data_IF_091679095905
#
_entry.id   IF_091679095905
#
_cell.length_a   1.000
_cell.length_b   1.000
_cell.length_c   1.000
_cell.angle_alpha   90.00
_cell.angle_beta   90.00
_cell.angle_gamma   90.00
#
_symmetry.space_group_name_H-M   'P 1'
#
loop_
_entity.id
_entity.type
_entity.pdbx_description
1 polymer ?
#
# COMPACT_ATOMS: atom_id res chain seq x y z
N UNK A 1 -52.24 -30.95 43.82
CA UNK A 1 -51.24 -31.68 43.70
C UNK A 1 -50.15 -31.33 43.62
N UNK A 2 -49.24 -30.62 43.47
CA UNK A 2 -48.29 -29.95 44.75
C UNK A 2 -48.34 -28.79 44.76
N UNK A 3 -48.27 -27.69 46.09
CA UNK A 3 -47.65 -26.56 45.81
C UNK A 3 -46.52 -26.47 46.05
N UNK A 4 -45.76 -25.18 46.36
CA UNK A 4 -44.43 -24.90 46.34
C UNK A 4 -43.81 -24.27 47.29
N UNK A 5 -42.85 -23.15 47.19
CA UNK A 5 -41.94 -22.36 48.10
C UNK A 5 -40.64 -22.93 48.88
N UNK A 6 -40.11 -21.93 49.69
CA UNK A 6 -38.94 -21.23 48.90
C UNK A 6 -38.02 -21.19 50.04
N UNK A 7 -36.65 -20.10 49.61
CA UNK A 7 -35.85 -19.87 50.87
C UNK A 7 -35.04 -18.86 50.29
N UNK A 8 -35.41 -17.53 50.97
CA UNK A 8 -34.44 -17.17 52.13
C UNK A 8 -33.29 -16.46 51.70
N UNK A 9 -33.18 -15.08 51.58
CA UNK A 9 -32.01 -14.15 51.93
C UNK A 9 -32.23 -13.54 53.80
N UNK A 10 -31.72 -13.50 54.38
CA UNK A 10 -31.29 -12.20 54.66
C UNK A 10 -29.77 -12.02 55.42
N UNK A 11 -29.55 -10.55 55.32
CA UNK A 11 -29.13 -9.83 56.30
C UNK A 11 -27.51 -9.48 56.32
N UNK A 12 -26.98 -8.28 56.72
CA UNK A 12 -26.58 -7.46 57.64
C UNK A 12 -24.83 -8.33 58.03
N UNK A 13 -23.97 -7.33 58.22
CA UNK A 13 -22.33 -7.56 58.62
C UNK A 13 -21.53 -6.40 58.48
N UNK A 14 -21.72 -5.25 59.03
CA UNK A 14 -20.68 -4.85 59.75
C UNK A 14 -19.06 -4.07 59.00
N UNK A 15 -19.10 -2.89 58.68
CA UNK A 15 -17.55 -1.80 59.30
C UNK A 15 -16.95 -2.23 59.98
N UNK A 16 -15.71 -2.58 59.35
CA UNK A 16 -14.41 -2.60 60.11
C UNK A 16 -13.66 -1.56 59.58
N UNK A 17 -13.58 -0.45 60.36
CA UNK A 17 -12.13 0.63 59.96
C UNK A 17 -11.14 -0.12 61.10
N UNK A 18 -9.65 0.16 59.71
CA UNK A 18 -8.29 -0.09 60.73
C UNK A 18 -7.54 1.02 60.26
N UNK A 19 -7.68 2.13 61.06
CA UNK A 19 -6.52 2.85 61.84
C UNK A 19 -5.03 2.19 61.58
N UNK A 20 -4.02 2.90 61.27
CA UNK A 20 -3.21 2.46 61.14
C UNK A 20 -2.00 3.00 62.87
N UNK A 21 -1.33 1.98 62.96
CA UNK A 21 -0.63 2.54 64.30
C UNK A 21 0.91 3.28 63.85
N UNK A 22 1.10 4.02 64.13
CA UNK A 22 2.41 4.85 64.42
C UNK A 22 3.18 3.69 65.42
N UNK A 23 4.32 3.37 64.89
CA UNK A 23 4.98 3.19 65.95
C UNK A 23 6.36 4.08 65.19
N UNK A 24 7.63 4.48 66.01
CA UNK A 24 8.56 5.41 66.00
C UNK A 24 9.75 4.51 66.26
N UNK A 25 10.87 4.54 65.32
CA UNK A 25 11.86 4.60 65.52
C UNK A 25 12.97 3.43 65.95
N UNK A 26 14.01 2.79 65.07
CA UNK A 26 14.98 3.31 65.40
C UNK A 26 16.16 2.57 64.49
N UNK A 27 17.09 3.66 64.60
CA UNK A 27 18.46 4.01 63.45
C UNK A 27 19.34 2.94 63.42
N UNK A 28 19.80 2.14 62.23
CA UNK A 28 20.89 1.54 62.02
C UNK A 28 21.40 2.33 60.92
N UNK A 29 22.39 3.10 60.99
CA UNK A 29 23.15 3.71 59.89
C UNK A 29 24.38 2.46 59.54
N UNK A 30 23.75 1.96 58.55
CA UNK A 30 24.70 1.05 57.32
C UNK A 30 25.28 2.49 56.35
N UNK A 31 26.33 2.60 56.53
CA UNK A 31 27.15 3.09 55.34
C UNK A 31 27.12 2.50 54.25
N UNK A 32 26.71 2.96 52.92
CA UNK A 32 26.68 2.14 51.69
C UNK A 32 27.49 3.79 50.57
N UNK A 33 28.16 3.36 50.16
CA UNK A 33 28.57 4.34 49.86
C UNK A 33 28.20 4.85 48.37
N UNK A 34 27.95 6.24 47.83
CA UNK A 34 27.11 6.81 46.97
C UNK A 34 27.65 6.93 45.42
N UNK A 35 28.38 6.07 45.12
CA UNK A 35 29.06 6.32 43.39
C UNK A 35 28.67 5.00 42.97
N UNK A 36 27.61 3.87 43.58
CA UNK A 36 27.47 2.52 42.63
C UNK A 36 26.03 2.45 42.50
N UNK A 37 24.99 3.59 43.12
CA UNK A 37 23.26 3.49 42.48
C UNK A 37 23.21 4.34 41.36
N UNK A 38 23.98 5.28 40.90
CA UNK A 38 23.83 5.95 39.40
C UNK A 38 24.04 5.19 38.35
N UNK A 39 24.77 4.11 38.71
CA UNK A 39 24.57 2.88 37.16
C UNK A 39 23.79 2.14 36.99
N UNK A 40 23.17 1.73 37.71
CA UNK A 40 21.89 0.61 37.59
C UNK A 40 20.73 1.46 37.04
N UNK A 41 20.39 2.57 37.06
CA UNK A 41 18.85 3.15 36.89
C UNK A 41 19.15 3.77 35.53
N UNK A 42 19.76 3.93 34.46
CA UNK A 42 19.90 4.42 33.32
C UNK A 42 19.96 3.34 32.17
N UNK A 43 20.33 1.87 32.49
CA UNK A 43 20.40 0.87 31.60
C UNK A 43 19.38 0.48 31.26
N UNK A 44 18.20 0.23 31.81
CA UNK A 44 17.07 0.12 31.03
C UNK A 44 16.19 1.10 30.17
N UNK A 45 16.43 2.33 30.50
CA UNK A 45 15.80 3.68 29.82
C UNK A 45 16.56 3.36 28.33
N UNK A 46 17.84 3.13 28.53
CA UNK A 46 18.62 2.94 27.15
C UNK A 46 18.31 1.99 26.20
N UNK A 47 17.32 0.73 26.70
CA UNK A 47 17.14 -0.38 26.05
C UNK A 47 15.90 -0.25 25.19
N UNK A 48 15.08 0.54 25.96
CA UNK A 48 13.80 0.79 25.18
C UNK A 48 13.68 1.77 24.14
N UNK A 49 14.74 2.17 23.36
CA UNK A 49 15.23 3.11 22.33
C UNK A 49 15.25 2.58 21.13
N UNK A 50 15.52 0.91 20.70
CA UNK A 50 16.02 0.27 19.73
C UNK A 50 14.46 -0.66 19.20
N UNK A 51 13.55 -0.52 19.20
CA UNK A 51 11.84 -0.50 17.95
C UNK A 51 11.86 0.18 17.20
N UNK A 52 13.15 0.59 16.69
CA UNK A 52 12.33 1.23 15.23
C UNK A 52 12.38 0.34 14.44
N UNK A 53 10.71 0.66 14.21
CA UNK A 53 10.00 -0.05 12.82
C UNK A 53 10.46 0.88 11.78
N UNK A 54 11.73 -0.01 11.22
CA UNK A 54 12.11 0.77 10.20
C UNK A 54 12.31 -0.54 8.90
N UNK A 55 11.46 -0.10 8.02
CA UNK A 55 11.25 -0.64 5.98
C UNK A 55 13.28 -0.65 6.24
N UNK A 56 13.32 -2.32 5.85
CA UNK A 56 14.18 -2.41 5.34
C UNK A 56 14.85 -2.13 3.95
N UNK A 57 16.01 -1.57 3.57
CA UNK A 57 16.27 -1.36 2.39
C UNK A 57 17.91 -0.96 2.26
N UNK A 58 18.22 -1.32 1.19
CA UNK A 58 19.46 -1.73 0.43
C UNK A 58 19.68 -0.74 -0.81
N UNK A 59 20.77 -0.59 -1.40
CA UNK A 59 21.38 0.64 -2.30
C UNK A 59 21.75 -0.93 -3.44
N UNK A 60 21.45 -0.67 -4.12
CA UNK A 60 20.96 -1.35 -5.51
C UNK A 60 21.92 -0.82 -6.59
N UNK A 61 22.46 -1.48 -7.76
CA UNK A 61 23.20 -0.99 -8.88
C UNK A 61 21.95 -1.21 -9.88
N UNK A 62 21.86 -0.53 -10.84
CA UNK A 62 20.85 -0.75 -12.00
C UNK A 62 21.42 0.03 -13.37
N UNK A 63 21.16 -0.91 -14.37
CA UNK A 63 21.77 -0.19 -15.82
C UNK A 63 20.64 0.01 -16.77
N UNK A 64 20.36 1.75 -17.23
CA UNK A 64 19.62 1.99 -18.00
C UNK A 64 19.36 1.27 -19.55
N UNK A 65 18.54 0.90 -19.81
CA UNK A 65 18.23 -0.19 -21.42
C UNK A 65 18.25 1.14 -22.41
N UNK A 66 17.81 2.54 -21.83
CA UNK A 66 17.63 3.07 -23.33
C UNK A 66 19.13 4.18 -23.52
N UNK A 67 19.79 4.30 -22.35
CA UNK A 67 20.63 4.96 -22.35
C UNK A 67 21.83 5.16 -22.14
N UNK A 68 22.08 3.36 -21.38
CA UNK A 68 23.77 2.56 -21.08
C UNK A 68 23.68 3.55 -19.47
N UNK A 69 23.21 4.66 -19.07
CA UNK A 69 23.64 4.65 -18.11
C UNK A 69 23.19 3.71 -16.36
N UNK A 70 24.74 3.32 -15.74
CA UNK A 70 24.50 3.16 -14.30
C UNK A 70 24.11 3.84 -13.63
N UNK A 71 23.44 3.62 -12.93
CA UNK A 71 23.53 4.03 -11.25
C UNK A 71 22.99 3.01 -9.98
N UNK A 72 23.25 4.15 -8.80
CA UNK A 72 22.92 3.21 -7.98
C UNK A 72 21.62 4.00 -7.17
N UNK A 73 20.78 3.54 -6.11
CA UNK A 73 19.36 4.06 -5.93
C UNK A 73 19.47 2.90 -4.42
N UNK A 74 18.53 3.40 -3.77
CA UNK A 74 18.25 2.60 -2.51
C UNK A 74 16.59 2.13 -2.66
N UNK A 75 16.67 0.77 -2.59
CA UNK A 75 15.29 0.60 -2.73
C UNK A 75 14.82 -0.33 -1.11
N UNK A 76 13.52 -0.47 -0.98
CA UNK A 76 13.26 -1.48 -0.12
C UNK A 76 13.11 -3.21 0.12
N UNK A 77 13.82 -3.92 0.58
CA UNK A 77 13.90 -4.90 0.86
C UNK A 77 12.71 -5.74 1.66
N UNK A 78 11.93 -5.30 2.04
CA UNK A 78 10.79 -5.87 3.08
C UNK A 78 9.53 -5.27 3.63
N UNK A 79 8.73 -5.51 3.53
CA UNK A 79 7.19 -4.17 3.58
C UNK A 79 7.04 -5.51 4.45
N UNK A 80 6.00 -4.86 5.90
CA UNK A 80 5.07 -5.22 6.33
C UNK A 80 3.44 -3.94 6.24
N UNK A 81 2.63 -4.55 5.33
CA UNK A 81 1.27 -3.81 5.41
C UNK A 81 0.42 -4.66 6.48
N UNK A 82 0.10 -3.34 7.51
CA UNK A 82 -1.06 -3.69 8.00
C UNK A 82 -2.53 -3.52 8.18
N UNK A 83 -2.45 -3.03 6.89
CA UNK A 83 -4.04 -2.90 5.61
C UNK A 83 -3.98 -2.80 4.50
N UNK A 84 -5.29 -2.14 4.20
CA UNK A 84 -5.15 -1.48 3.01
C UNK A 84 -6.55 -0.75 2.60
N UNK A 85 -6.29 0.22 1.91
CA UNK A 85 -6.94 0.96 1.52
C UNK A 85 -8.04 0.79 0.41
N UNK A 86 -9.52 1.42 -0.02
CA UNK A 86 -10.40 1.10 -0.90
C UNK A 86 -9.66 1.53 -1.91
N UNK A 87 -8.99 1.95 -2.57
CA UNK A 87 -8.15 2.59 -3.26
C UNK A 87 -6.76 1.56 -3.68
N UNK A 88 -6.63 0.18 -3.03
CA UNK A 88 -5.33 -0.32 -2.76
C UNK A 88 -4.28 -0.43 -2.49
N UNK A 89 -4.45 1.52 -1.92
CA UNK A 89 -2.94 1.53 -1.40
C UNK A 89 -2.38 0.63 -0.09
N UNK A 90 -1.68 0.54 0.36
CA UNK A 90 -1.13 -0.65 1.50
C UNK A 90 -0.87 0.61 2.64
N UNK A 91 -1.51 0.10 3.82
CA UNK A 91 -0.79 1.21 4.71
C UNK A 91 0.13 0.31 5.83
N UNK A 92 1.06 0.92 6.90
CA UNK A 92 1.77 0.31 8.18
C UNK A 92 3.03 0.31 8.01
N UNK A 93 3.51 -0.46 8.44
CA UNK A 93 5.31 -0.19 8.12
C UNK A 93 5.85 -0.77 6.40
N UNK A 94 5.28 0.13 5.46
CA UNK A 94 5.07 -0.11 4.37
C UNK A 94 5.63 1.25 3.16
N UNK A 95 6.47 1.23 2.34
CA UNK A 95 6.25 2.06 1.49
C UNK A 95 5.39 1.68 0.64
N UNK A 96 4.69 2.19 0.10
CA UNK A 96 3.79 2.30 -1.07
C UNK A 96 3.16 3.11 -1.94
N UNK A 97 3.37 3.69 -2.72
CA UNK A 97 3.87 2.20 -4.19
C UNK A 97 5.33 1.88 -3.71
N UNK A 98 5.68 1.28 -3.86
CA UNK A 98 6.91 0.76 -3.81
C UNK A 98 7.75 1.38 -4.56
N UNK A 99 9.15 1.61 -4.10
CA UNK A 99 10.01 2.68 -4.83
C UNK A 99 10.35 2.08 -6.33
N UNK A 100 9.68 3.00 -7.10
CA UNK A 100 10.10 2.70 -9.07
C UNK A 100 11.59 3.19 -8.77
N UNK A 101 12.79 2.35 -9.51
CA UNK A 101 14.06 2.56 -9.86
C UNK A 101 13.94 3.45 -11.33
N UNK A 102 14.66 4.96 -11.33
CA UNK A 102 14.66 5.82 -12.51
C UNK A 102 15.84 5.78 -12.61
N UNK A 103 16.13 5.80 -13.83
CA UNK A 103 17.68 6.34 -14.82
C UNK A 103 17.98 8.21 -14.01
N UNK A 104 18.76 8.15 -13.63
CA UNK A 104 19.47 9.70 -13.31
C UNK A 104 19.50 10.67 -14.39
N UNK A 105 20.06 10.00 -15.56
CA UNK A 105 20.30 10.41 -16.61
C UNK A 105 19.12 10.68 -17.57
N UNK A 106 18.46 9.92 -18.08
CA UNK A 106 17.13 10.01 -19.28
C UNK A 106 16.06 10.12 -18.57
N UNK A 107 15.77 10.10 -17.21
CA UNK A 107 14.19 9.76 -16.37
C UNK A 107 13.81 8.21 -16.86
N UNK A 108 13.91 7.38 -17.67
CA UNK A 108 13.22 6.45 -17.36
C UNK A 108 13.33 5.83 -16.51
N UNK A 109 11.94 5.27 -16.20
CA UNK A 109 11.90 4.50 -15.02
C UNK A 109 11.60 2.91 -15.32
N UNK A 110 12.66 2.10 -14.44
CA UNK A 110 12.94 0.90 -14.68
C UNK A 110 11.54 -0.08 -13.88
N UNK A 111 10.58 -0.63 -14.99
CA UNK A 111 9.57 -1.71 -14.58
C UNK A 111 9.54 -3.04 -14.65
N UNK A 112 10.75 -3.27 -15.22
CA UNK A 112 11.02 -4.79 -16.13
C UNK A 112 12.12 -5.23 -16.54
N UNK A 113 12.99 -5.90 -16.19
CA UNK A 113 14.25 -6.63 -16.68
C UNK A 113 14.11 -7.04 -18.28
N UNK A 114 12.64 -7.93 -18.29
CA UNK A 114 12.87 -8.18 -19.39
C UNK A 114 12.71 -7.15 -20.68
N UNK A 115 12.53 -5.98 -20.35
CA UNK A 115 12.46 -4.73 -21.35
C UNK A 115 14.02 -5.02 -21.88
N UNK A 116 15.42 -5.19 -21.18
CA UNK A 116 16.71 -5.52 -21.56
C UNK A 116 17.15 -6.51 -22.65
N UNK A 117 16.16 -7.30 -22.37
CA UNK A 117 15.85 -8.82 -23.05
C UNK A 117 15.10 -8.46 -24.72
N UNK A 118 14.19 -7.63 -24.47
CA UNK A 118 12.90 -7.31 -25.51
C UNK A 118 13.40 -6.28 -26.56
N UNK A 119 14.74 -5.49 -25.80
CA UNK A 119 15.31 -4.64 -26.80
C UNK A 119 16.55 -5.56 -27.89
N UNK A 120 16.80 -6.73 -27.24
CA UNK A 120 17.58 -7.42 -28.13
C UNK A 120 16.89 -8.58 -29.34
N UNK A 121 15.45 -8.29 -29.01
CA UNK A 121 14.68 -9.17 -30.00
C UNK A 121 14.15 -8.29 -31.29
N UNK A 122 14.42 -8.57 -32.45
CA UNK A 122 14.53 -8.04 -33.69
C UNK A 122 13.21 -7.40 -33.96
N UNK A 123 11.44 -8.78 -33.57
CA UNK A 123 10.88 -8.15 -34.24
C UNK A 123 10.37 -6.90 -33.38
N UNK A 124 10.84 -6.66 -31.82
CA UNK A 124 10.43 -5.42 -30.63
C UNK A 124 11.41 -4.64 -31.27
N UNK A 125 12.47 -4.53 -32.01
CA UNK A 125 13.57 -3.81 -32.02
C UNK A 125 13.18 -1.87 -32.34
N UNK A 126 11.80 -2.51 -33.13
CA UNK A 126 11.03 -1.02 -33.34
C UNK A 126 10.61 -0.14 -32.15
N UNK A 127 9.70 -1.07 -31.87
CA UNK A 127 9.29 0.16 -30.42
C UNK A 127 10.08 0.42 -29.37
N UNK A 128 10.99 -0.76 -29.36
CA UNK A 128 12.19 -0.27 -28.39
C UNK A 128 12.84 1.29 -28.79
N UNK A 129 12.91 1.46 -30.63
CA UNK A 129 13.02 2.61 -31.02
C UNK A 129 12.90 3.53 -30.66
N UNK A 130 11.49 3.42 -31.27
CA UNK A 130 10.41 4.37 -30.81
C UNK A 130 10.11 4.91 -29.21
N UNK A 131 10.18 4.16 -27.94
CA UNK A 131 10.17 4.07 -27.05
C UNK A 131 11.75 4.95 -26.48
N UNK A 132 12.68 4.67 -26.76
CA UNK A 132 14.10 5.23 -26.84
C UNK A 132 14.01 6.55 -27.29
N UNK A 133 13.20 7.50 -28.55
CA UNK A 133 13.07 8.57 -29.05
C UNK A 133 12.48 9.13 -28.28
N UNK A 134 11.23 8.83 -27.56
CA UNK A 134 10.04 9.39 -26.84
C UNK A 134 10.53 9.56 -25.92
N UNK A 135 11.41 9.02 -24.61
CA UNK A 135 12.16 9.28 -23.92
C UNK A 135 13.03 10.11 -24.04
N UNK A 136 14.07 10.39 -24.45
CA UNK A 136 14.59 10.91 -25.03
C UNK A 136 14.28 12.53 -25.74
N UNK A 137 12.94 12.81 -25.51
CA UNK A 137 12.32 13.96 -26.30
C UNK A 137 12.42 15.02 -25.36
N UNK A 138 12.68 15.93 -25.50
CA UNK A 138 12.33 17.20 -24.58
C UNK A 138 11.18 17.23 -23.96
N UNK A 139 10.10 17.03 -24.09
CA UNK A 139 8.90 16.88 -23.11
C UNK A 139 8.77 15.90 -22.48
N UNK A 140 8.95 14.90 -23.03
CA UNK A 140 9.18 13.82 -21.81
C UNK A 140 10.18 13.78 -20.67
N UNK A 141 11.45 14.56 -20.93
CA UNK A 141 12.57 15.19 -19.92
C UNK A 141 11.48 15.90 -19.58
N UNK A 142 11.16 17.33 -19.57
CA UNK A 142 10.25 17.96 -18.89
C UNK A 142 9.51 17.33 -18.02
N UNK A 143 8.20 16.79 -18.41
CA UNK A 143 7.34 16.08 -18.14
C UNK A 143 7.74 15.12 -16.27
N UNK A 144 8.74 14.30 -16.69
CA UNK A 144 9.11 12.89 -15.73
C UNK A 144 10.44 14.40 -15.07
N UNK A 145 10.87 15.42 -15.01
CA UNK A 145 11.62 15.86 -13.80
C UNK A 145 10.42 16.40 -13.07
N UNK A 146 9.18 17.14 -13.55
CA UNK A 146 8.19 17.77 -12.43
C UNK A 146 7.21 16.37 -11.97
N UNK A 147 6.92 15.63 -12.18
CA UNK A 147 6.09 14.26 -11.59
C UNK A 147 6.91 13.08 -10.93
N UNK A 148 6.17 12.22 -10.17
CA UNK A 148 6.77 11.25 -9.93
C UNK A 148 7.10 9.93 -10.35
N UNK A 149 7.56 9.35 -10.81
CA UNK A 149 8.20 8.01 -11.07
C UNK A 149 7.37 7.42 -11.64
N UNK A 150 6.09 6.86 -10.69
CA UNK A 150 4.82 6.48 -11.66
C UNK A 150 4.50 7.06 -12.56
N UNK A 151 4.53 8.52 -12.49
CA UNK A 151 4.34 9.04 -13.86
C UNK A 151 4.59 9.16 -15.02
N UNK A 152 6.44 8.63 -15.11
CA UNK A 152 6.85 8.63 -16.15
C UNK A 152 6.33 6.96 -16.52
N UNK A 153 5.98 6.18 -15.71
CA UNK A 153 5.89 5.14 -16.18
C UNK A 153 4.30 4.99 -16.37
N UNK A 154 3.95 6.06 -16.04
CA UNK A 154 2.28 5.98 -16.99
C UNK A 154 2.40 6.34 -18.28
N UNK A 155 3.72 7.51 -18.62
CA UNK A 155 3.76 7.65 -20.38
C UNK A 155 4.20 6.66 -20.71
N UNK A 156 5.23 5.99 -20.23
CA UNK A 156 6.03 4.84 -21.29
C UNK A 156 4.95 3.98 -21.85
N UNK A 157 4.18 3.79 -20.47
CA UNK A 157 3.17 2.23 -21.14
C UNK A 157 2.19 3.10 -22.15
N UNK A 158 1.61 4.14 -22.22
CA UNK A 158 0.91 4.82 -23.31
C UNK A 158 1.71 4.56 -24.52
N UNK A 159 2.91 5.13 -24.71
CA UNK A 159 3.45 4.54 -26.04
C UNK A 159 3.67 3.70 -26.58
N UNK A 160 3.71 2.56 -25.64
CA UNK A 160 3.72 1.26 -25.81
C UNK A 160 2.52 0.38 -25.67
N UNK A 161 1.81 1.20 -25.86
CA UNK A 161 -0.13 0.76 -26.28
C UNK A 161 -0.18 -0.61 -24.91
N UNK A 162 0.45 -0.29 -23.70
CA UNK A 162 0.09 -0.75 -22.51
C UNK A 162 -1.68 -0.96 -22.54
N UNK A 163 -2.12 -1.76 -21.76
CA UNK A 163 -3.86 -2.36 -21.81
C UNK A 163 -3.97 -0.81 -20.58
N UNK A 164 -5.10 -0.53 -20.56
CA UNK A 164 -5.35 0.82 -20.10
C UNK A 164 -5.31 0.51 -18.85
N UNK A 165 -5.71 -0.34 -18.06
CA UNK A 165 -5.45 -1.06 -16.11
C UNK A 165 -4.21 -0.89 -15.96
N UNK A 166 -3.28 -0.89 -16.56
CA UNK A 166 -2.02 -0.71 -16.40
C UNK A 166 -1.67 0.81 -16.00
N UNK A 167 -1.95 1.36 -17.03
CA UNK A 167 -1.48 2.67 -17.76
C UNK A 167 -2.38 3.79 -16.38
N UNK A 168 -3.83 3.10 -15.79
CA UNK A 168 -4.62 3.72 -14.93
C UNK A 168 -3.99 3.47 -13.47
N UNK A 169 -3.14 2.17 -13.10
CA UNK A 169 -2.62 1.76 -11.91
C UNK A 169 -1.03 2.71 -11.41
N UNK A 170 -0.91 2.52 -12.73
CA UNK A 170 0.71 3.87 -12.79
C UNK A 170 0.03 5.22 -12.54
N UNK A 171 -1.17 5.55 -12.99
CA UNK A 171 -1.37 6.85 -12.15
C UNK A 171 -2.01 7.41 -10.98
N UNK A 172 -2.54 6.04 -10.51
CA UNK A 172 -3.26 5.66 -9.41
C UNK A 172 -1.51 5.55 -8.24
N UNK A 173 -0.88 5.46 -8.73
CA UNK A 173 0.32 5.19 -7.75
C UNK A 173 1.27 6.17 -7.43
N UNK A 174 0.98 7.19 -8.85
CA UNK A 174 1.51 8.16 -9.19
C UNK A 174 0.61 9.56 -7.96
N UNK A 175 -0.57 9.04 -7.82
CA UNK A 175 -1.15 10.20 -7.19
C UNK A 175 -0.53 9.97 -5.52
N UNK A 176 -0.64 8.94 -5.15
CA UNK A 176 0.29 8.37 -3.60
C UNK A 176 1.11 9.30 -3.28
N UNK A 177 2.24 9.32 -3.94
CA UNK A 177 3.65 10.09 -4.46
C UNK A 177 3.65 11.24 -3.80
N UNK A 178 2.22 11.87 -3.87
CA UNK A 178 2.07 13.44 -4.08
C UNK A 178 0.58 13.60 -3.19
N UNK A 179 0.37 12.67 -2.46
CA UNK A 179 -0.72 12.93 -1.94
C UNK A 179 -0.96 14.11 -0.75
N UNK A 180 -0.22 14.69 -0.14
CA UNK A 180 0.25 15.90 -0.21
C UNK A 180 0.05 17.29 -0.34
N UNK A 181 -0.20 16.86 -1.98
CA UNK A 181 -0.48 18.01 -2.39
C UNK A 181 -1.61 18.36 -3.81
N UNK A 182 -2.76 19.23 -3.27
CA UNK A 182 -4.14 18.58 -3.75
C UNK A 182 -4.00 18.57 -5.01
N UNK A 183 -3.62 19.97 -5.95
CA UNK A 183 -3.73 19.73 -7.80
C UNK A 183 -3.00 18.52 -8.12
N UNK A 184 -1.57 18.30 -7.87
CA UNK A 184 -0.70 17.70 -8.98
C UNK A 184 -1.42 15.80 -8.36
N UNK A 185 -2.14 15.81 -7.03
CA UNK A 185 -3.01 14.48 -6.73
C UNK A 185 -4.49 14.47 -7.72
N UNK A 186 -4.80 15.38 -7.73
CA UNK A 186 -5.76 15.79 -8.27
C UNK A 186 -5.83 15.31 -9.63
N UNK A 187 -4.74 15.60 -10.51
CA UNK A 187 -4.30 15.43 -11.80
C UNK A 187 -4.52 14.17 -11.94
N UNK A 188 -3.16 13.36 -10.93
CA UNK A 188 -3.00 12.29 -11.92
C UNK A 188 -4.49 11.41 -11.50
N UNK A 189 -5.44 11.32 -10.46
CA UNK A 189 -6.47 10.81 -10.17
C UNK A 189 -7.48 11.31 -11.14
N UNK A 190 -7.44 12.07 -12.03
CA UNK A 190 -8.31 12.14 -13.31
C UNK A 190 -7.89 11.13 -14.41
N UNK A 191 -6.28 11.48 -14.47
CA UNK A 191 -5.75 10.47 -15.62
C UNK A 191 -6.24 8.96 -15.59
N UNK A 192 -5.60 8.74 -14.31
CA UNK A 192 -6.09 7.24 -13.35
C UNK A 192 -7.70 7.14 -13.97
N UNK A 193 -8.76 8.27 -13.95
CA UNK A 193 -10.04 7.48 -14.16
C UNK A 193 -10.05 7.63 -15.32
N UNK A 194 -9.88 8.30 -16.46
CA UNK A 194 -9.98 8.46 -17.62
C UNK A 194 -9.28 7.06 -18.49
N UNK A 195 -8.09 6.58 -17.52
CA UNK A 195 -7.90 4.83 -18.35
C UNK A 195 -9.00 4.20 -17.32
N UNK A 196 -8.98 4.15 -16.29
CA UNK A 196 -10.16 3.31 -15.49
C UNK A 196 -11.30 3.01 -16.23
N UNK A 197 -11.71 3.87 -16.91
CA UNK A 197 -13.37 4.36 -17.76
C UNK A 197 -12.86 3.23 -19.15
N UNK A 198 -11.65 3.71 -19.93
CA UNK A 198 -11.32 3.07 -21.25
C UNK A 198 -11.31 1.88 -20.38
N UNK A 199 -10.28 0.86 -19.59
CA UNK A 199 -10.49 -0.16 -19.14
C UNK A 199 -11.54 -1.17 -19.16
N UNK A 200 -12.71 -0.42 -18.32
CA UNK A 200 -14.18 -1.24 -17.86
C UNK A 200 -14.76 -1.39 -19.25
N UNK A 201 -14.43 -0.83 -20.41
CA UNK A 201 -14.98 -0.54 -21.75
C UNK A 201 -14.08 -1.82 -22.56
N UNK A 202 -12.70 -2.02 -22.56
CA UNK A 202 -11.86 -2.89 -23.24
C UNK A 202 -12.63 -4.76 -22.47
N UNK A 203 -12.15 -4.59 -21.39
CA UNK A 203 -12.85 -5.79 -20.04
C UNK A 203 -13.94 -6.28 -20.28
N UNK A 204 -14.91 -5.92 -20.70
CA UNK A 204 -16.72 -5.92 -20.56
C UNK A 204 -16.99 -5.90 -19.21
N UNK A 205 -18.44 -5.98 -19.06
CA UNK A 205 -19.30 -6.68 -18.06
C UNK A 205 -19.14 -8.72 -18.03
N UNK A 206 -18.80 -8.84 -18.46
CA UNK A 206 -19.08 -10.67 -18.27
C UNK A 206 -17.52 -10.76 -18.27
N UNK A 207 -16.22 -10.15 -18.22
CA UNK A 207 -14.82 -10.51 -17.91
C UNK A 207 -14.86 -10.75 -16.38
N UNK A 208 -14.50 -11.75 -15.23
CA UNK A 208 -14.44 -11.76 -14.18
C UNK A 208 -13.06 -10.22 -13.48
N UNK A 209 -12.36 -9.83 -14.06
CA UNK A 209 -12.21 -8.71 -13.21
C UNK A 209 -13.18 -7.38 -13.25
N UNK A 210 -13.85 -6.96 -14.40
CA UNK A 210 -14.84 -6.01 -14.14
C UNK A 210 -15.33 -5.65 -12.87
N UNK A 211 -15.48 -6.23 -11.83
CA UNK A 211 -15.85 -5.76 -10.52
C UNK A 211 -15.00 -5.25 -9.90
N UNK A 212 -13.71 -5.34 -10.25
CA UNK A 212 -12.73 -5.22 -9.55
C UNK A 212 -11.92 -3.89 -9.91
N UNK A 213 -12.16 -3.56 -11.57
CA UNK A 213 -11.68 -2.70 -11.98
C UNK A 213 -12.92 -1.16 -12.05
N UNK A 214 -14.25 -1.86 -11.48
CA UNK A 214 -15.34 -0.92 -11.29
C UNK A 214 -15.74 -0.38 -9.98
N UNK A 215 -14.86 -1.12 -8.69
CA UNK A 215 -14.64 -0.69 -7.21
C UNK A 215 -13.70 -0.03 -7.49
N UNK A 216 -12.27 0.51 -8.46
CA UNK A 216 -11.71 1.33 -8.40
C UNK A 216 -11.89 2.17 -9.07
N UNK A 217 -12.24 2.18 -9.97
CA UNK A 217 -12.98 3.44 -10.89
C UNK A 217 -13.86 4.19 -10.16
N UNK A 218 -15.17 3.52 -9.16
CA UNK A 218 -16.11 4.55 -8.37
C UNK A 218 -15.07 4.93 -6.96
N UNK A 219 -14.20 4.18 -6.75
CA UNK A 219 -13.61 4.74 -5.49
C UNK A 219 -12.60 6.18 -6.09
N UNK A 220 -12.13 6.34 -7.58
CA UNK A 220 -11.75 7.50 -7.32
C UNK A 220 -12.01 8.11 -8.27
N UNK A 221 -13.98 8.26 -8.66
CA UNK A 221 -14.86 9.07 -8.72
C UNK A 221 -14.85 9.88 -7.26
N UNK A 222 -15.06 8.91 -6.62
CA UNK A 222 -15.70 8.97 -4.96
C UNK A 222 -14.61 10.22 -4.91
N UNK A 223 -13.14 10.08 -4.40
CA UNK A 223 -11.95 10.94 -4.41
C UNK A 223 -11.90 12.20 -4.88
N UNK A 224 -12.56 12.24 -6.19
CA UNK A 224 -12.30 13.61 -7.29
C UNK A 224 -13.72 14.60 -6.91
N UNK A 225 -14.45 13.39 -6.09
CA UNK A 225 -16.01 14.30 -5.93
C UNK A 225 -16.61 14.39 -7.25
N UNK A 226 -16.65 13.44 -8.06
CA UNK A 226 -17.40 12.88 -9.28
C UNK A 226 -18.96 11.98 -8.73
N UNK A 227 -19.67 12.66 -6.93
CA UNK A 227 -20.59 11.75 -6.58
C UNK A 227 -21.40 11.40 -7.45
N UNK A 228 -22.28 11.99 -8.82
CA UNK A 228 -22.67 10.80 -9.71
C UNK A 228 -22.75 9.83 -10.20
N UNK A 229 -21.32 10.12 -10.52
CA UNK A 229 -20.65 9.03 -11.47
C UNK A 229 -20.15 7.91 -10.36
N UNK A 230 -19.53 7.99 -9.31
CA UNK A 230 -19.68 7.07 -8.06
C UNK A 230 -20.43 6.39 -7.64
N UNK A 231 -21.97 7.04 -7.67
CA UNK A 231 -22.73 6.55 -7.14
C UNK A 231 -23.77 5.80 -7.87
N UNK A 232 -23.58 6.00 -9.53
CA UNK A 232 -24.01 5.36 -10.51
C UNK A 232 -23.75 3.61 -10.42
N UNK A 233 -22.36 4.20 -10.79
CA UNK A 233 -21.45 3.13 -10.59
C UNK A 233 -21.37 1.95 -9.37
N UNK A 234 -21.86 2.10 -8.18
CA UNK A 234 -21.93 1.44 -7.47
C UNK A 234 -23.54 0.83 -7.25
N UNK A 235 -23.98 1.38 -7.71
CA UNK A 235 -25.38 1.34 -7.80
C UNK A 235 -25.61 0.05 -8.63
N UNK A 236 -24.91 0.22 -10.15
CA UNK A 236 -25.00 -0.84 -10.99
C UNK A 236 -23.87 -1.95 -10.49
N UNK A 237 -23.28 -2.18 -9.63
CA UNK A 237 -22.48 -3.03 -9.11
C UNK A 237 -23.26 -3.60 -8.20
N UNK A 238 -23.77 -3.23 -7.34
CA UNK A 238 -24.84 -4.11 -6.21
C UNK A 238 -26.33 -4.65 -7.10
N UNK A 239 -26.63 -3.90 -8.15
CA UNK A 239 -28.22 -4.38 -9.06
C UNK A 239 -27.21 -5.70 -10.08
N UNK A 240 -25.90 -5.50 -10.68
CA UNK A 240 -25.36 -6.68 -11.27
C UNK A 240 -25.30 -8.32 -10.82
N UNK A 241 -25.13 -8.01 -9.46
CA UNK A 241 -24.21 -9.13 -8.34
C UNK A 241 -23.12 -9.55 -8.82
N UNK A 242 -22.57 -9.01 -9.31
CA UNK A 242 -21.28 -9.31 -9.90
C UNK A 242 -19.97 -10.17 -8.91
N UNK A 243 -20.30 -9.01 -7.36
CA UNK A 243 -19.36 -9.34 -6.84
C UNK A 243 -20.10 -10.06 -5.23
N UNK A 244 -21.45 -10.91 -5.73
CA UNK A 244 -22.08 -11.49 -4.89
C UNK A 244 -20.59 -13.21 -4.27
N UNK A 245 -20.71 -13.18 -3.26
CA UNK A 245 -19.53 -14.14 -2.97
C UNK A 245 -18.29 -13.82 -2.74
N UNK A 246 -17.81 -12.98 -3.18
CA UNK A 246 -16.37 -12.76 -2.80
C UNK A 246 -16.56 -11.78 -2.00
N UNK A 247 -15.19 -11.56 -1.50
CA UNK A 247 -14.61 -10.66 -0.01
C UNK A 247 -15.12 -8.85 -0.19
N UNK A 248 -15.48 -9.04 -1.69
CA UNK A 248 -15.39 -7.15 -1.69
C UNK A 248 -17.15 -7.30 -2.18
N UNK A 249 -17.65 -8.25 -1.92
CA UNK A 249 -19.32 -7.76 -1.87
C UNK A 249 -20.35 -6.88 -0.87
N UNK A 250 -19.64 -6.50 0.16
CA UNK A 250 -20.01 -4.83 0.99
C UNK A 250 -19.25 -4.02 0.66
N UNK A 251 -18.05 -3.73 -0.48
CA UNK A 251 -17.26 -2.62 -1.19
C UNK A 251 -18.10 -1.56 -1.21
N UNK A 252 -19.12 -1.82 -2.23
CA UNK A 252 -20.61 -0.82 -2.86
C UNK A 252 -20.84 -0.25 -1.65
N UNK A 253 -21.59 -0.90 -0.76
CA UNK A 253 -22.96 -0.14 0.09
C UNK A 253 -21.72 0.27 1.11
N UNK A 254 -20.36 0.37 1.54
CA UNK A 254 -19.55 1.65 1.88
C UNK A 254 -19.74 2.37 1.06
N UNK A 255 -19.26 2.79 -0.01
CA UNK A 255 -18.97 3.60 -0.79
C UNK A 255 -19.71 4.47 -1.11
N UNK A 256 -21.37 3.77 -1.47
CA UNK A 256 -22.36 5.16 -1.00
C UNK A 256 -22.79 5.52 -0.03
N UNK A 257 -22.35 4.62 1.06
CA UNK A 257 -22.73 5.91 2.66
C UNK A 257 -21.71 7.03 2.46
N UNK A 258 -20.02 6.40 2.19
CA UNK A 258 -19.53 7.64 1.95
C UNK A 258 -19.68 8.77 0.78
N UNK A 259 -20.26 8.34 -0.03
CA UNK A 259 -20.83 9.54 -1.04
C UNK A 259 -21.96 10.30 -0.70
N UNK A 260 -23.36 9.56 0.24
CA UNK A 260 -24.00 10.21 0.49
C UNK A 260 -23.76 11.23 1.71
N UNK A 261 -22.41 11.12 2.36
CA UNK A 261 -21.50 12.00 3.49
C UNK A 261 -20.73 13.42 2.59
N UNK A 262 -20.69 13.17 1.22
CA UNK A 262 -19.47 13.83 0.86
C UNK A 262 -18.39 13.50 0.85
N UNK A 263 -17.97 12.50 1.41
CA UNK A 263 -16.71 12.17 1.74
C UNK A 263 -15.51 11.86 0.53
N UNK A 264 -14.79 12.73 0.61
CA UNK A 264 -13.62 12.34 -0.81
C UNK A 264 -12.17 11.70 -0.08
N UNK A 265 -12.13 12.02 1.33
CA UNK A 265 -10.78 11.40 1.96
C UNK A 265 -10.58 9.79 1.56
N UNK A 266 -9.50 9.60 1.74
CA UNK A 266 -8.93 7.70 1.25
C UNK A 266 -9.62 6.85 2.57
N UNK A 267 -10.30 6.16 2.60
CA UNK A 267 -10.68 5.07 3.53
C UNK A 267 -10.06 3.34 3.53
N UNK A 268 -9.72 2.59 4.43
CA UNK A 268 -9.54 1.33 4.73
C UNK A 268 -10.63 0.55 4.16
N UNK A 269 -10.13 -0.43 3.70
CA UNK A 269 -10.94 -1.20 3.13
C UNK A 269 -11.27 -2.33 4.65
N UNK A 270 -9.99 -2.54 5.28
CA UNK A 270 -10.77 -3.45 6.48
C UNK A 270 -10.85 -2.06 7.94
N UNK A 271 -11.03 -1.58 8.05
CA UNK A 271 -11.90 -0.23 9.12
C UNK A 271 -12.77 -0.51 9.49
N UNK A 272 -13.14 -0.37 10.63
CA UNK A 272 -14.20 -0.65 11.56
C UNK A 272 -15.52 -0.54 10.36
N UNK A 273 -15.88 0.38 9.52
CA UNK A 273 -16.69 0.85 8.58
C UNK A 273 -17.42 -0.55 8.02
N UNK A 274 -16.35 -1.04 7.32
CA UNK A 274 -16.80 -2.54 6.60
C UNK A 274 -17.19 -3.82 7.82
N UNK A 275 -16.00 -3.64 8.73
CA UNK A 275 -16.85 -4.60 9.67
C UNK A 275 -18.42 -4.42 10.44
N UNK A 276 -18.79 -3.22 10.40
CA UNK A 276 -19.85 -2.56 10.99
C UNK A 276 -21.00 -3.28 9.90
N UNK A 277 -20.77 -3.07 8.60
CA UNK A 277 -21.64 -3.59 7.66
C UNK A 277 -21.92 -4.93 7.45
N UNK A 278 -20.42 -5.81 7.90
CA UNK A 278 -20.42 -7.16 8.50
C UNK A 278 -21.35 -7.56 9.11
N UNK A 279 -21.20 -6.98 10.71
CA UNK A 279 -21.77 -7.63 11.74
C UNK A 279 -23.57 -7.35 11.64
N UNK A 280 -23.81 -5.95 10.99
CA UNK A 280 -25.18 -5.54 10.92
C UNK A 280 -25.68 -6.87 9.69
N UNK A 281 -24.95 -7.48 9.23
CA UNK A 281 -26.05 -8.67 8.17
C UNK A 281 -25.41 -10.17 8.69
N UNK A 282 -24.23 -9.85 9.45
CA UNK A 282 -24.33 -11.42 10.15
C UNK A 282 -23.18 -11.58 11.41
N UNK A 283 -23.56 -11.91 12.78
CA UNK A 283 -22.86 -11.89 13.73
C UNK A 283 -21.84 -12.55 13.87
N UNK A 284 -21.25 -13.56 12.85
CA UNK A 284 -20.67 -14.16 13.37
C UNK A 284 -19.20 -14.60 11.74
N UNK A 285 -17.88 -14.71 12.31
CA UNK A 285 -16.94 -15.14 11.98
C UNK A 285 -15.43 -14.08 10.83
N UNK A 286 -14.62 -14.10 11.67
CA UNK A 286 -13.59 -13.56 11.03
C UNK A 286 -12.36 -13.90 10.99
N UNK A 287 -12.10 -14.64 9.57
CA UNK A 287 -11.08 -15.37 8.77
C UNK A 287 -10.98 -15.18 7.30
N UNK A 288 -10.24 -13.80 7.11
CA UNK A 288 -10.18 -14.21 5.08
C UNK A 288 -9.78 -12.40 5.09
N UNK A 289 -8.11 -12.79 4.83
CA UNK A 289 -7.08 -11.86 4.03
C UNK A 289 -8.51 -10.98 2.73
N UNK A 290 -8.29 -9.37 2.53
CA UNK A 290 -9.07 -9.08 1.33
C UNK A 290 -7.71 -9.47 0.35
N UNK A 291 -8.22 -10.02 -0.47
CA UNK A 291 -6.81 -10.28 -1.77
C UNK A 291 -7.65 -9.66 -3.12
N UNK A 292 -7.97 -8.49 -3.18
CA UNK A 292 -7.72 -7.48 -4.21
C UNK A 292 -6.89 -7.68 -4.98
N UNK A 293 -6.50 -8.55 -6.38
CA UNK A 293 -5.01 -9.11 -6.94
C UNK A 293 -5.27 -8.54 -7.90
N UNK A 294 -5.54 -7.05 -8.62
CA UNK A 294 -4.88 -7.16 -10.08
C UNK A 294 -3.92 -7.61 -10.38
N UNK A 295 -3.88 -8.70 -11.07
CA UNK A 295 -2.35 -8.74 -11.70
C UNK A 295 -1.86 -8.13 -12.76
N UNK A 296 -0.92 -7.62 -12.33
CA UNK A 296 0.13 -6.96 -13.26
C UNK A 296 0.92 -8.21 -13.73
N UNK A 297 0.66 -8.16 -15.45
CA UNK A 297 1.79 -8.80 -16.39
C UNK A 297 3.22 -7.99 -15.90
N UNK A 298 4.43 -8.71 -15.26
CA UNK A 298 5.38 -7.75 -15.32
C UNK A 298 6.05 -7.60 -13.80
N UNK A 299 5.38 -7.36 -12.89
CA UNK A 299 5.81 -7.17 -11.89
C UNK A 299 4.68 -8.83 -10.82
N UNK A 300 5.54 -9.98 -10.68
CA UNK A 300 5.70 -10.80 -10.06
C UNK A 300 5.06 -10.62 -8.90
N UNK A 301 4.60 -10.10 -8.29
CA UNK A 301 3.94 -10.56 -7.00
C UNK A 301 3.21 -12.07 -6.29
N UNK A 302 4.43 -12.39 -6.17
CA UNK A 302 4.43 -13.81 -5.25
C UNK A 302 3.73 -13.50 -3.98
N UNK A 303 2.07 -14.70 -3.66
CA UNK A 303 1.87 -14.55 -2.62
C UNK A 303 1.77 -14.46 -1.57
N UNK A 304 3.18 -14.02 -1.28
CA UNK A 304 4.01 -14.53 0.10
C UNK A 304 4.94 -13.59 -0.01
N UNK A 305 4.87 -12.08 -0.33
CA UNK A 305 5.81 -11.06 0.21
C UNK A 305 7.16 -11.14 0.48
N UNK A 306 8.12 -11.39 -0.90
CA UNK A 306 9.60 -11.64 -1.01
C UNK A 306 9.65 -11.47 -2.63
N UNK A 307 10.35 -10.34 -3.01
CA UNK A 307 11.25 -10.34 -4.20
C UNK A 307 11.80 -11.05 -4.02
N UNK A 308 11.85 -12.31 -4.55
CA UNK A 308 13.15 -13.09 -5.14
C UNK A 308 13.72 -12.47 -5.86
N UNK A 309 14.95 -11.43 -5.83
CA UNK A 309 15.99 -11.18 -7.16
C UNK A 309 16.68 -12.43 -7.11
N UNK A 310 16.97 -12.58 -7.47
CA UNK A 310 18.35 -13.70 -7.66
C UNK A 310 19.64 -13.41 -7.52
N UNK A 311 20.54 -14.06 -7.13
CA UNK A 311 21.88 -13.35 -6.47
C UNK A 311 22.83 -11.92 -7.60
N UNK A 312 23.31 -10.85 -6.69
CA UNK A 312 23.93 -10.00 -7.77
C UNK A 312 24.99 -10.86 -8.53
N UNK A 313 25.42 -10.22 -10.02
CA UNK A 313 26.28 -10.63 -10.98
C UNK A 313 27.52 -10.78 -10.03
N UNK A 314 27.97 -11.53 -9.98
CA UNK A 314 29.39 -11.60 -9.40
C UNK A 314 30.50 -10.04 -10.80
N UNK A 315 31.26 -9.29 -9.75
CA UNK A 315 31.51 -8.42 -10.63
C UNK A 315 32.55 -9.31 -11.44
N UNK A 316 32.89 -8.54 -12.12
CA UNK A 316 34.07 -9.17 -13.42
C UNK A 316 35.83 -9.67 -12.52
N UNK A 317 36.20 -10.76 -12.73
CA UNK A 317 37.45 -10.78 -12.09
C UNK A 317 38.14 -10.10 -13.06
N UNK A 318 39.23 -9.11 -12.57
CA UNK A 318 40.58 -8.45 -12.91
C UNK A 318 41.63 -9.94 -12.98
N UNK A 319 41.42 -9.90 -14.46
CA UNK A 319 42.26 -11.26 -14.82
C UNK A 319 43.69 -9.71 -14.78
N UNK A 320 44.81 -10.36 -14.05
CA UNK A 320 46.07 -9.19 -13.92
C UNK A 320 46.82 -9.00 -15.60
N UNK A 321 47.30 -8.34 -16.27
CA UNK A 321 48.16 -8.26 -17.23
C UNK A 321 49.65 -8.76 -16.57
N UNK A 322 50.12 -9.64 -17.34
CA UNK A 322 51.12 -10.27 -17.64
C UNK A 322 51.50 -8.97 -18.31
N UNK A 323 52.64 -9.18 -18.59
CA UNK A 323 53.78 -8.22 -19.28
C UNK A 323 54.31 -9.33 -20.16
#
# INVERSE_FOLDING_TARGET
MKEPLPGTSPLLGLRRIWQWPRALYLRRSARHSPAMKFLFSLLPALLLACIACAVNSLEQGFLCPICGTHWQQRIETSSRAKGMRLDLRQVGDVVDPPTLPQCTKCRFPLFSDRLTEQAKDPAKAHAFKQLGSFVRGADFQMLASKNPSYFALAQVQQILKAPHRHIALSYLRASWQVEDREAPRRRLLENAREHYIAALTETGTNDPQYGDLALLCGEIERRLGKWGDAEKRFRDLESSGILKGTPQADIPALQLRLIAQHDSAPHLLDGADVAQIRDAKNPAQPDGKPALQLGIPGLTEDPGGTLKLEQPLKPPTETPHEK
#
